data_IF_097971265392
#
_entry.id   IF_097971265392
#
_cell.length_a   1.000
_cell.length_b   1.000
_cell.length_c   1.000
_cell.angle_alpha   90.00
_cell.angle_beta   90.00
_cell.angle_gamma   90.00
#
_symmetry.space_group_name_H-M   'P 1'
#
loop_
_entity.id
_entity.type
_entity.pdbx_description
1 polymer ?
#
# COMPACT_ATOMS: atom_id res chain seq x y z
N UNK A 1 -4.03 9.50 12.37
CA UNK A 1 -4.58 9.75 10.49
C UNK A 1 -4.35 8.65 9.96
N UNK A 2 -4.65 7.61 9.09
CA UNK A 2 -4.00 6.58 8.03
C UNK A 2 -3.22 6.38 7.57
N UNK A 3 -2.34 5.74 7.63
CA UNK A 3 -1.10 5.62 6.91
C UNK A 3 -0.98 4.14 5.90
N UNK A 4 -0.99 3.98 4.89
CA UNK A 4 -0.72 3.08 3.82
C UNK A 4 0.68 2.59 3.99
N UNK A 5 0.82 1.01 4.05
CA UNK A 5 2.14 0.59 3.90
C UNK A 5 2.55 0.24 2.98
N UNK A 6 1.82 0.87 1.62
CA UNK A 6 1.87 0.05 0.17
C UNK A 6 3.72 -0.03 -0.24
N UNK A 7 4.28 0.76 0.20
CA UNK A 7 5.93 0.68 -0.47
C UNK A 7 6.68 -0.51 0.55
N UNK A 8 6.28 -1.08 1.45
CA UNK A 8 7.15 -1.66 2.31
C UNK A 8 6.31 -2.95 2.01
N UNK A 9 4.64 -3.58 1.40
CA UNK A 9 4.32 -4.79 1.31
C UNK A 9 4.86 -5.10 -0.39
N UNK A 10 5.07 -3.62 -0.77
CA UNK A 10 5.61 -4.11 -2.00
C UNK A 10 7.32 -4.44 -1.72
N UNK A 11 8.34 -3.95 -1.30
CA UNK A 11 9.49 -4.35 -1.16
C UNK A 11 9.19 -5.87 -0.59
N UNK A 12 8.68 -6.05 0.57
CA UNK A 12 8.56 -7.62 1.12
C UNK A 12 8.15 -8.33 0.09
N UNK A 13 7.11 -8.31 -0.72
CA UNK A 13 6.84 -9.08 -1.86
C UNK A 13 7.75 -9.26 -2.42
N UNK A 14 8.77 -8.03 -2.96
CA UNK A 14 10.16 -8.49 -4.27
C UNK A 14 10.68 -9.21 -3.21
N UNK A 15 11.10 -9.40 -2.17
CA UNK A 15 11.94 -9.69 -1.19
C UNK A 15 11.49 -11.48 -1.36
N UNK A 16 10.40 -11.44 -1.01
CA UNK A 16 10.12 -13.25 -0.55
C UNK A 16 9.88 -14.19 -1.92
N UNK A 17 9.46 -13.30 -3.09
CA UNK A 17 9.41 -13.77 -4.44
C UNK A 17 11.36 -13.85 -5.13
N UNK A 18 11.76 -12.96 -4.83
CA UNK A 18 13.37 -12.81 -5.17
C UNK A 18 13.30 -12.39 -6.56
N UNK A 19 12.37 -11.04 -6.60
CA UNK A 19 12.19 -10.39 -7.84
C UNK A 19 11.88 -9.11 -7.51
N UNK A 20 12.12 -8.11 -8.69
CA UNK A 20 11.66 -6.56 -8.44
C UNK A 20 10.25 -6.22 -8.73
N UNK A 21 9.69 -6.50 -7.49
CA UNK A 21 7.90 -5.89 -7.99
C UNK A 21 8.09 -4.41 -8.20
N UNK A 22 7.13 -4.02 -8.85
CA UNK A 22 6.70 -2.37 -9.14
C UNK A 22 5.87 -2.23 -9.42
N UNK A 23 5.11 -0.80 -8.81
CA UNK A 23 4.38 0.18 -8.97
C UNK A 23 3.58 -0.24 -10.06
N UNK A 24 4.49 -0.84 -11.41
CA UNK A 24 4.07 -1.08 -12.73
C UNK A 24 2.79 -2.27 -12.74
N UNK A 25 3.58 -3.35 -12.00
CA UNK A 25 3.29 -4.74 -11.94
C UNK A 25 1.84 -4.68 -11.16
N UNK A 26 2.24 -4.18 -9.69
CA UNK A 26 0.72 -4.12 -8.61
C UNK A 26 -0.27 -3.39 -9.85
N UNK A 27 -0.32 -2.20 -9.99
CA UNK A 27 -1.36 -2.09 -11.11
C UNK A 27 -1.97 -2.75 -11.90
N UNK A 28 -1.10 -3.67 -12.98
CA UNK A 28 -1.53 -5.02 -14.09
C UNK A 28 -2.18 -5.96 -12.93
N UNK A 29 -1.67 -6.30 -11.92
CA UNK A 29 -2.10 -7.83 -11.52
C UNK A 29 -3.50 -6.79 -10.24
N UNK A 30 -3.85 -5.79 -9.70
CA UNK A 30 -4.60 -5.68 -9.36
C UNK A 30 -5.44 -4.81 -9.97
N UNK A 31 -5.63 -4.30 -11.09
CA UNK A 31 -6.35 -3.34 -11.64
C UNK A 31 -6.31 -2.51 -11.24
N UNK A 32 -5.42 -1.28 -10.58
CA UNK A 32 -5.38 -0.42 -9.90
C UNK A 32 -4.86 0.54 -10.23
N UNK A 33 -5.14 1.81 -10.88
CA UNK A 33 -4.27 2.90 -11.64
C UNK A 33 -2.56 3.08 -10.86
N UNK A 34 -1.50 3.06 -11.78
CA UNK A 34 -0.62 3.39 -10.67
C UNK A 34 -0.76 4.85 -9.78
N UNK A 35 -0.95 6.18 -11.11
CA UNK A 35 -1.22 6.55 -10.39
C UNK A 35 -1.92 6.63 -8.44
N UNK A 36 -2.73 6.16 -8.75
CA UNK A 36 -3.88 5.97 -7.11
C UNK A 36 -2.74 5.03 -6.39
N UNK A 37 -1.98 4.17 -6.73
CA UNK A 37 -0.69 3.52 -6.27
C UNK A 37 0.24 4.43 -5.12
N UNK A 38 0.64 5.24 -6.13
CA UNK A 38 1.53 6.25 -5.96
C UNK A 38 1.10 7.06 -5.13
N UNK A 39 -0.19 7.63 -5.16
CA UNK A 39 -0.37 8.56 -4.36
C UNK A 39 -0.85 7.51 -2.61
N UNK A 40 -1.50 6.60 -2.79
CA UNK A 40 -1.56 5.53 -1.46
C UNK A 40 0.04 5.65 -1.28
N UNK A 41 0.97 5.19 -1.98
CA UNK A 41 2.64 5.17 -1.01
C UNK A 41 3.16 6.56 -0.98
N UNK A 42 2.78 7.36 -1.69
CA UNK A 42 3.57 8.76 -1.02
C UNK A 42 2.48 9.77 -0.42
N UNK A 43 1.45 9.57 -0.14
CA UNK A 43 0.30 10.29 0.58
C UNK A 43 -0.23 10.00 1.64
N UNK A 44 0.02 10.46 2.84
CA UNK A 44 -0.65 9.94 4.39
C UNK A 44 -2.25 10.37 3.95
N UNK A 45 -2.88 9.96 4.83
CA UNK A 45 -4.01 10.41 4.94
C UNK A 45 -4.89 10.08 2.94
N UNK A 46 -4.56 9.97 2.17
CA UNK A 46 -5.11 9.71 1.07
C UNK A 46 -6.78 9.07 1.04
N UNK A 47 -7.56 9.58 0.79
CA UNK A 47 -8.87 9.26 0.50
C UNK A 47 -8.79 7.84 -0.15
N UNK A 48 -9.09 6.38 -0.09
CA UNK A 48 -9.17 5.32 -1.05
C UNK A 48 -10.72 4.62 -0.80
N UNK A 49 -11.11 3.75 -1.54
CA UNK A 49 -12.01 2.74 -1.41
C UNK A 49 -11.88 1.80 -0.64
N UNK A 50 -12.55 1.00 -0.04
CA UNK A 50 -12.67 -0.03 0.57
C UNK A 50 -12.50 -1.43 -0.80
N UNK A 51 -13.08 -0.95 -1.54
CA UNK A 51 -12.22 -2.00 -3.01
C UNK A 51 -10.95 -2.24 -3.23
N UNK A 52 -10.34 -0.58 -3.30
CA UNK A 52 -8.69 -0.79 -3.63
C UNK A 52 -8.15 -1.19 -2.12
N UNK A 53 -8.57 -1.64 -1.17
CA UNK A 53 -7.75 -1.96 -0.13
C UNK A 53 -8.18 -3.50 -0.13
N UNK A 54 -9.13 -4.06 -0.63
CA UNK A 54 -9.41 -5.82 -0.63
C UNK A 54 -8.58 -5.93 -1.82
N UNK A 55 -8.58 -5.39 -2.79
CA UNK A 55 -7.62 -5.32 -4.01
C UNK A 55 -6.28 -6.10 -3.67
N UNK A 56 -5.60 -4.89 -2.31
CA UNK A 56 -4.22 -4.88 -2.39
C UNK A 56 -4.21 -6.44 -1.28
N UNK A 57 -5.16 -6.53 -0.43
CA UNK A 57 -5.18 -7.37 0.38
C UNK A 57 -4.94 -9.01 -0.10
N UNK A 58 -5.45 -9.45 -1.20
CA UNK A 58 -5.45 -9.95 -2.48
C UNK A 58 -4.39 -10.44 -3.16
N UNK A 59 -4.10 -8.95 -3.46
CA UNK A 59 -2.38 -9.13 -4.42
C UNK A 59 -1.23 -9.31 -3.21
N UNK A 60 -1.41 -8.76 -1.97
CA UNK A 60 0.08 -9.39 -1.33
C UNK A 60 -0.43 -10.24 -0.18
N UNK A 61 -1.30 -10.82 0.23
CA UNK A 61 -1.84 -11.68 0.64
C UNK A 61 -1.44 -11.80 2.35
N UNK A 62 -2.17 -10.48 2.22
CA UNK A 62 -2.35 -9.97 3.80
C UNK A 62 -3.75 -9.36 4.65
N UNK A 63 -3.30 -9.18 5.90
CA UNK A 63 -4.48 -8.95 6.05
C UNK A 63 -4.55 -7.10 6.05
N UNK A 64 -5.91 -6.57 6.61
CA UNK A 64 -6.19 -5.11 5.94
C UNK A 64 -5.43 -4.42 7.15
N UNK A 65 -5.20 -4.71 7.88
CA UNK A 65 -4.05 -4.40 9.38
C UNK A 65 -2.56 -3.91 8.52
N UNK A 66 -2.39 -4.53 7.84
CA UNK A 66 -0.89 -4.44 7.45
C UNK A 66 -1.17 -3.83 6.12
N UNK A 67 -2.15 -3.49 5.21
CA UNK A 67 -2.25 -2.56 4.17
C UNK A 67 -2.41 -0.81 4.59
N UNK A 68 -3.03 -0.84 5.38
CA UNK A 68 -3.94 0.42 6.34
C UNK A 68 -3.71 0.64 7.88
N UNK A 69 -2.85 1.09 7.91
CA UNK A 69 -3.15 1.41 9.59
C UNK A 69 -3.41 3.01 10.69
N UNK A 70 -4.07 2.95 11.51
CA UNK A 70 -4.26 3.85 12.24
C UNK A 70 -2.81 4.56 12.72
N UNK A 71 -2.45 5.47 12.40
CA UNK A 71 -1.19 6.30 13.25
C UNK A 71 -1.77 7.24 13.94
N UNK A 72 -1.45 7.36 15.40
CA UNK A 72 -1.23 9.04 15.87
C UNK A 72 -0.26 9.81 15.36
N UNK A 73 -0.50 10.73 15.40
CA UNK A 73 -0.02 11.77 14.26
C UNK A 73 1.15 11.90 15.73
N UNK A 74 2.17 11.74 15.36
CA UNK A 74 3.26 11.92 16.58
C UNK A 74 3.51 13.46 16.19
N UNK A 75 3.14 13.94 17.64
CA UNK A 75 3.82 15.29 17.80
C UNK A 75 4.61 15.87 16.81
N UNK A 76 4.70 16.37 16.00
CA UNK A 76 6.38 16.63 15.88
C UNK A 76 6.89 17.46 16.64
N UNK A 77 8.05 16.18 17.52
CA UNK A 77 8.63 17.09 18.62
C UNK A 77 10.07 18.17 17.78
N UNK A 78 9.19 18.95 18.27
CA UNK A 78 9.97 20.52 18.20
C UNK A 78 12.04 20.16 17.92
#
# INVERSE_FOLDING_TARGET
>A
MIRFRLKELIAEKGFQENRRVTLDEVSKETGIHRTTLSKIANQRGYNTTTEILDKLCIYFGVELQEVAQHVEEPEDGD
#
